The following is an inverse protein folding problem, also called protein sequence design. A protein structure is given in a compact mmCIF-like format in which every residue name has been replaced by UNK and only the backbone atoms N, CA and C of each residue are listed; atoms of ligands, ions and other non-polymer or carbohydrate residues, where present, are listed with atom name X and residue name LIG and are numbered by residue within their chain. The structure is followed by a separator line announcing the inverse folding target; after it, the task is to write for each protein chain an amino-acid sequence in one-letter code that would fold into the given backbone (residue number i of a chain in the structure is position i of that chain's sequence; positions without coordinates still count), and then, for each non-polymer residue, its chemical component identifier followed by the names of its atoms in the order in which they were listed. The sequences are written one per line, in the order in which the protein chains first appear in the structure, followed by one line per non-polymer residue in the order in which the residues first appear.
data_IF_023924526972
#
_entry.id   IF_023924526972
#
_cell.length_a   1.000
_cell.length_b   1.000
_cell.length_c   1.000
_cell.angle_alpha   90.00
_cell.angle_beta   90.00
_cell.angle_gamma   90.00
#
_symmetry.space_group_name_H-M   'P 1'
#
loop_
_entity.id
_entity.type
_entity.pdbx_description
1 polymer ?
#
# COMPACT_ATOMS: atom_id res chain seq x y z
N UNK A 1 -15.70 61.40 47.32
CA UNK A 1 -16.36 60.75 47.06
C UNK A 1 -15.86 59.38 45.94
N UNK A 2 -15.06 58.55 46.24
CA UNK A 2 -15.53 57.24 46.30
C UNK A 2 -17.35 56.85 45.14
N UNK A 3 -17.02 55.39 44.49
CA UNK A 3 -16.09 54.32 44.94
C UNK A 3 -16.38 53.73 43.43
N UNK A 4 -15.39 52.62 43.15
CA UNK A 4 -15.18 51.65 42.62
C UNK A 4 -16.37 50.61 42.48
N UNK A 5 -16.70 49.93 41.65
CA UNK A 5 -16.35 48.02 41.51
C UNK A 5 -15.15 47.59 40.59
N UNK A 6 -14.70 46.66 41.15
CA UNK A 6 -14.51 45.57 41.47
C UNK A 6 -15.20 44.70 40.54
N UNK A 7 -14.67 43.53 39.82
CA UNK A 7 -14.62 42.26 39.81
C UNK A 7 -15.79 41.30 39.68
N UNK A 8 -15.71 40.50 39.00
CA UNK A 8 -15.59 38.86 38.74
C UNK A 8 -15.94 38.23 37.67
N UNK A 9 -14.47 37.31 37.40
CA UNK A 9 -13.86 36.21 36.79
C UNK A 9 -14.61 34.93 37.04
N UNK A 10 -16.06 34.07 36.15
CA UNK A 10 -15.60 32.92 36.20
C UNK A 10 -15.30 31.60 35.75
N UNK A 11 -14.11 31.47 36.28
CA UNK A 11 -13.29 29.99 35.86
C UNK A 11 -14.22 28.90 36.47
N UNK A 12 -14.78 28.25 35.79
CA UNK A 12 -14.93 26.41 36.23
C UNK A 12 -13.77 25.77 36.22
N UNK A 13 -13.40 26.01 37.18
CA UNK A 13 -12.09 24.43 37.33
C UNK A 13 -12.98 23.58 38.12
N UNK A 14 -12.98 22.34 37.41
CA UNK A 14 -13.27 20.77 38.31
C UNK A 14 -12.11 20.05 38.17
N UNK A 15 -11.88 19.99 39.77
CA UNK A 15 -10.56 18.78 39.44
C UNK A 15 -10.92 17.81 40.85
N UNK A 16 -10.39 17.06 41.12
CA UNK A 16 -10.54 15.80 42.27
C UNK A 16 -11.87 14.97 41.97
N UNK A 17 -11.39 13.73 41.92
CA UNK A 17 -10.59 12.55 42.98
C UNK A 17 -10.23 11.11 42.30
N UNK A 18 -8.88 10.78 42.43
CA UNK A 18 -7.95 9.45 42.71
C UNK A 18 -8.93 8.87 43.79
N UNK A 19 -9.21 7.79 43.60
CA UNK A 19 -9.04 6.70 44.73
C UNK A 19 -9.09 5.55 43.81
N UNK A 20 -7.59 4.71 44.58
CA UNK A 20 -6.88 3.44 44.16
C UNK A 20 -6.77 2.95 45.87
N UNK A 21 -7.69 1.20 45.80
CA UNK A 21 -7.40 0.38 46.62
C UNK A 21 -6.32 -0.69 46.48
N UNK A 22 -5.48 -1.48 47.48
CA UNK A 22 -4.66 -1.92 47.40
C UNK A 22 -5.72 -3.27 47.63
N UNK A 23 -5.01 -4.60 47.02
CA UNK A 23 -5.00 -5.63 47.22
C UNK A 23 -5.71 -6.11 48.78
N UNK A 24 -6.31 -7.77 49.02
CA UNK A 24 -5.61 -8.66 49.24
C UNK A 24 -5.32 -9.73 48.68
N UNK A 25 -4.67 -10.98 48.33
CA UNK A 25 -4.93 -12.28 48.16
C UNK A 25 -5.75 -13.63 49.03
N UNK A 26 -6.15 -14.54 48.42
CA UNK A 26 -5.38 -15.66 48.54
C UNK A 26 -6.18 -16.79 47.60
N UNK A 27 -5.33 -17.95 47.35
CA UNK A 27 -5.77 -19.29 47.17
C UNK A 27 -6.45 -20.10 46.20
N UNK A 28 -6.55 -20.61 45.31
CA UNK A 28 -5.74 -21.99 45.24
C UNK A 28 -6.47 -23.01 44.42
N UNK A 29 -6.37 -23.21 42.96
CA UNK A 29 -6.60 -24.72 42.40
C UNK A 29 -5.78 -24.84 41.69
N UNK A 30 -4.80 -25.88 41.86
CA UNK A 30 -3.81 -26.96 40.96
C UNK A 30 -4.91 -27.86 39.77
N UNK A 31 -3.95 -27.73 38.73
CA UNK A 31 -4.04 -28.88 37.98
C UNK A 31 -3.15 -28.97 36.81
N UNK A 32 -2.27 -29.78 36.43
CA UNK A 32 -1.36 -28.89 35.27
C UNK A 32 -1.40 -29.72 33.49
N UNK A 33 -0.19 -29.24 32.80
CA UNK A 33 0.21 -30.19 31.83
C UNK A 33 -1.27 -30.16 30.84
N UNK A 34 -0.68 -30.05 29.64
CA UNK A 34 -0.22 -30.56 28.47
C UNK A 34 1.11 -29.90 27.72
N UNK A 35 1.58 -30.31 27.14
CA UNK A 35 2.99 -30.01 26.58
C UNK A 35 2.81 -30.37 25.26
N UNK A 36 2.45 -29.73 24.52
CA UNK A 36 2.83 -30.73 22.97
C UNK A 36 3.70 -30.22 22.32
N UNK A 37 4.77 -30.78 22.19
CA UNK A 37 6.31 -30.03 21.66
C UNK A 37 6.04 -30.62 20.31
N UNK A 38 6.43 -29.86 19.54
CA UNK A 38 6.67 -29.30 17.89
C UNK A 38 7.88 -30.24 17.97
N UNK A 39 8.31 -31.04 17.52
CA UNK A 39 9.74 -31.60 17.28
C UNK A 39 10.44 -31.06 15.98
N UNK A 40 11.72 -30.06 16.56
CA UNK A 40 12.24 -29.53 15.38
C UNK A 40 13.30 -31.25 13.96
N UNK A 41 12.87 -31.20 13.21
CA UNK A 41 13.54 -31.78 11.96
C UNK A 41 14.94 -31.13 11.91
N UNK A 42 15.60 -31.67 12.13
CA UNK A 42 17.43 -31.06 11.89
C UNK A 42 17.52 -31.69 10.35
N UNK A 43 17.49 -31.24 9.59
CA UNK A 43 18.19 -31.89 8.06
C UNK A 43 19.08 -31.09 8.19
N UNK A 44 20.21 -31.83 8.41
CA UNK A 44 21.98 -32.10 8.04
C UNK A 44 21.79 -32.60 6.61
N UNK A 45 22.22 -31.71 5.54
CA UNK A 45 22.89 -31.99 4.18
C UNK A 45 24.53 -31.66 4.43
N UNK A 46 24.70 -32.26 4.14
CA UNK A 46 26.39 -32.37 4.64
C UNK A 46 26.83 -32.14 3.01
N UNK A 47 27.60 -31.20 3.12
CA UNK A 47 28.00 -30.27 1.78
C UNK A 47 29.59 -31.04 1.55
N UNK A 48 30.37 -31.69 0.46
CA UNK A 48 31.05 -32.45 -0.16
C UNK A 48 32.08 -30.84 -0.54
N UNK A 49 33.11 -30.68 0.21
CA UNK A 49 34.44 -29.61 -0.49
C UNK A 49 34.83 -30.60 -1.70
N UNK A 50 34.99 -29.91 -2.53
CA UNK A 50 35.66 -30.73 -3.27
C UNK A 50 36.74 -29.35 -4.60
N UNK A 51 37.68 -29.83 -5.06
CA UNK A 51 38.83 -28.78 -5.18
C UNK A 51 38.62 -28.85 -6.93
N UNK A 52 39.17 -26.90 -7.17
CA UNK A 52 39.86 -27.05 -8.15
C UNK A 52 39.92 -27.70 -9.82
N UNK A 53 39.31 -27.19 -10.44
CA UNK A 53 39.82 -27.13 -12.01
C UNK A 53 39.56 -26.20 -12.96
N UNK A 54 40.64 -25.23 -13.54
CA UNK A 54 40.81 -24.68 -14.31
C UNK A 54 40.52 -25.60 -15.64
N UNK A 55 39.27 -24.21 -16.94
CA UNK A 55 39.40 -24.29 -17.93
C UNK A 55 38.71 -23.69 -18.72
N UNK A 56 39.78 -22.78 -19.46
CA UNK A 56 39.46 -22.31 -20.83
C UNK A 56 38.30 -22.16 -21.79
N UNK A 57 37.29 -21.40 -21.80
CA UNK A 57 36.22 -20.86 -22.91
C UNK A 57 36.67 -19.93 -24.00
N UNK A 58 36.74 -20.90 -25.54
CA UNK A 58 37.30 -20.27 -26.23
C UNK A 58 35.50 -19.27 -26.80
N UNK A 59 36.34 -18.00 -27.05
CA UNK A 59 35.43 -16.54 -27.44
C UNK A 59 35.48 -16.84 -28.74
N UNK A 60 34.02 -17.40 -29.16
CA UNK A 60 33.89 -17.42 -30.98
C UNK A 60 32.91 -16.15 -31.02
N UNK A 61 33.55 -15.28 -31.69
CA UNK A 61 32.64 -14.36 -32.47
C UNK A 61 31.73 -14.32 -33.51
N UNK A 62 30.36 -14.43 -33.44
CA UNK A 62 29.70 -14.44 -34.46
C UNK A 62 29.31 -13.40 -34.81
N UNK A 63 29.76 -12.84 -35.62
CA UNK A 63 29.11 -11.17 -36.18
C UNK A 63 28.27 -11.27 -37.07
N UNK A 64 27.14 -10.88 -36.48
CA UNK A 64 26.26 -10.31 -37.29
C UNK A 64 25.77 -9.05 -38.07
N UNK A 65 25.73 -8.87 -39.12
CA UNK A 65 25.15 -7.84 -39.65
C UNK A 65 24.12 -7.09 -38.79
N UNK A 66 24.18 -5.94 -38.66
CA UNK A 66 23.24 -4.46 -37.51
C UNK A 66 22.28 -4.49 -38.70
N UNK A 67 20.81 -4.33 -38.95
CA UNK A 67 20.33 -3.47 -40.15
C UNK A 67 20.06 -2.21 -39.27
N UNK A 68 20.34 -1.20 -40.31
CA UNK A 68 20.64 -0.01 -40.07
C UNK A 68 19.15 0.85 -39.60
N UNK A 69 19.47 1.15 -38.55
CA UNK A 69 18.23 1.56 -37.42
C UNK A 69 18.05 3.23 -38.69
N UNK A 70 16.82 3.41 -39.42
CA UNK A 70 16.90 4.88 -39.92
C UNK A 70 16.47 5.56 -38.73
N UNK A 71 17.07 6.76 -38.24
CA UNK A 71 16.43 7.44 -37.20
C UNK A 71 15.39 8.40 -37.95
N UNK A 72 14.25 8.66 -37.61
CA UNK A 72 13.57 9.95 -38.48
C UNK A 72 13.57 10.84 -37.05
N UNK A 73 14.52 12.40 -37.94
CA UNK A 73 14.79 13.11 -37.09
C UNK A 73 13.21 14.35 -37.18
N UNK A 74 12.61 13.48 -35.83
CA UNK A 74 12.18 14.68 -36.13
C UNK A 74 12.23 15.92 -35.37
N UNK A 75 11.54 17.31 -35.64
CA UNK A 75 11.65 18.43 -35.56
C UNK A 75 11.33 18.81 -34.00
N UNK A 76 12.21 19.09 -33.01
CA UNK A 76 11.28 19.35 -31.84
C UNK A 76 10.98 20.86 -32.14
N UNK A 77 9.88 20.90 -32.08
CA UNK A 77 9.07 22.17 -31.84
C UNK A 77 9.51 22.57 -30.31
N UNK A 78 9.90 24.38 -29.87
CA UNK A 78 10.39 24.64 -28.91
C UNK A 78 8.73 24.25 -28.14
N UNK A 79 8.85 23.64 -27.44
CA UNK A 79 7.61 23.12 -26.41
C UNK A 79 8.05 24.24 -25.52
N UNK A 80 7.78 25.20 -25.19
CA UNK A 80 7.67 25.76 -24.08
C UNK A 80 7.19 24.86 -22.83
N UNK A 81 7.58 24.46 -22.34
CA UNK A 81 7.62 23.18 -21.47
C UNK A 81 7.97 23.93 -20.16
N UNK A 82 7.03 24.58 -19.16
CA UNK A 82 7.23 25.15 -18.39
C UNK A 82 6.74 23.68 -17.40
N UNK A 83 7.84 22.75 -17.10
CA UNK A 83 7.73 21.61 -16.69
C UNK A 83 7.11 22.23 -15.07
N UNK A 84 5.74 21.54 -15.11
CA UNK A 84 4.94 22.19 -14.47
C UNK A 84 5.45 21.70 -12.68
N UNK A 85 6.28 22.62 -11.84
CA UNK A 85 6.66 22.40 -10.94
C UNK A 85 5.53 22.42 -9.69
N UNK A 86 5.22 21.10 -9.68
CA UNK A 86 4.26 20.96 -8.70
C UNK A 86 4.35 21.03 -6.89
N UNK A 87 3.46 21.77 -6.75
CA UNK A 87 4.07 21.37 -4.49
C UNK A 87 4.10 19.98 -4.08
N UNK A 88 4.02 20.17 -3.35
CA UNK A 88 4.25 18.63 -2.32
C UNK A 88 2.74 18.50 -2.05
N UNK A 89 1.47 19.20 -1.67
CA UNK A 89 0.91 18.78 -1.33
C UNK A 89 0.00 18.68 -2.79
N UNK A 90 0.15 18.99 -3.67
CA UNK A 90 -0.29 18.31 -5.31
C UNK A 90 0.51 17.12 -5.25
N UNK A 91 1.71 17.03 -5.00
CA UNK A 91 2.45 15.67 -5.26
C UNK A 91 1.68 14.14 -4.33
N UNK A 92 1.43 15.12 -3.19
CA UNK A 92 0.68 14.15 -2.18
C UNK A 92 -0.65 13.11 -3.30
N UNK A 93 -1.86 14.29 -3.26
CA UNK A 93 -2.54 14.50 -3.96
C UNK A 93 -2.74 13.39 -5.27
N UNK A 94 -2.36 13.39 -6.17
CA UNK A 94 -1.39 12.97 -7.29
C UNK A 94 -1.22 11.31 -6.97
N UNK A 95 -0.57 11.27 -5.96
CA UNK A 95 -0.41 10.15 -5.86
C UNK A 95 -1.37 9.13 -5.07
N UNK A 96 -2.08 9.70 -4.29
CA UNK A 96 -3.44 9.12 -3.48
C UNK A 96 -4.45 9.14 -4.87
N UNK A 97 -4.71 9.88 -5.23
CA UNK A 97 -5.59 10.02 -6.68
C UNK A 97 -5.39 8.65 -7.61
N UNK A 98 -3.92 8.02 -7.74
CA UNK A 98 -3.81 7.19 -8.28
C UNK A 98 -4.81 5.63 -8.18
N UNK A 99 -4.64 5.54 -6.82
CA UNK A 99 -4.96 4.87 -5.66
C UNK A 99 -6.42 4.62 -6.24
N UNK A 100 -7.12 5.71 -6.08
CA UNK A 100 -8.76 6.11 -5.75
C UNK A 100 -9.18 5.77 -7.16
N UNK A 101 -8.63 6.28 -8.56
CA UNK A 101 -9.06 5.58 -9.67
C UNK A 101 -9.26 4.46 -9.89
N UNK A 102 -8.21 3.46 -9.64
CA UNK A 102 -8.30 2.14 -9.77
C UNK A 102 -9.60 1.42 -9.41
N UNK A 103 -9.62 2.16 -7.76
CA UNK A 103 -11.31 2.12 -6.92
C UNK A 103 -12.19 1.92 -7.40
N UNK A 104 -12.47 3.42 -8.15
CA UNK A 104 -13.68 4.06 -8.65
C UNK A 104 -13.68 3.26 -9.85
N UNK A 105 -12.61 2.75 -10.78
CA UNK A 105 -12.54 1.85 -12.04
C UNK A 105 -13.12 0.61 -11.67
N UNK A 106 -12.80 -0.15 -10.99
CA UNK A 106 -12.98 -1.32 -10.07
C UNK A 106 -14.80 -1.24 -9.98
N UNK A 107 -15.26 -0.28 -9.10
CA UNK A 107 -16.59 -0.67 -8.80
C UNK A 107 -17.50 0.09 -10.30
N UNK A 108 -17.06 0.89 -11.31
CA UNK A 108 -17.86 1.32 -12.08
C UNK A 108 -17.46 0.59 -13.32
N UNK A 109 -16.56 -0.42 -13.46
CA UNK A 109 -16.68 -1.27 -14.73
C UNK A 109 -17.28 -2.51 -14.01
N UNK A 110 -17.38 -3.08 -12.90
CA UNK A 110 -18.17 -3.82 -11.98
C UNK A 110 -19.59 -3.75 -12.73
N UNK A 111 -20.32 -2.46 -12.36
CA UNK A 111 -21.75 -1.76 -12.51
C UNK A 111 -22.05 -1.88 -13.82
N UNK A 112 -20.81 -1.43 -14.63
CA UNK A 112 -21.26 -1.15 -15.58
C UNK A 112 -21.07 -3.04 -16.72
N UNK A 113 -20.49 -3.80 -16.17
CA UNK A 113 -20.31 -5.10 -16.69
C UNK A 113 -21.74 -5.91 -16.10
N UNK A 114 -22.01 -5.45 -14.49
CA UNK A 114 -23.52 -6.22 -14.22
C UNK A 114 -24.51 -5.73 -15.41
N UNK A 115 -24.74 -4.40 -15.48
CA UNK A 115 -26.07 -4.19 -16.19
C UNK A 115 -26.09 -4.26 -17.52
N UNK A 116 -24.75 -4.46 -18.27
CA UNK A 116 -24.51 -5.22 -19.96
C UNK A 116 -24.63 -6.68 -19.78
N UNK A 117 -24.59 -7.36 -18.66
CA UNK A 117 -24.88 -8.49 -18.08
C UNK A 117 -26.37 -8.79 -17.77
N UNK A 118 -27.15 -7.98 -17.22
CA UNK A 118 -28.34 -8.42 -16.82
C UNK A 118 -29.03 -7.64 -18.14
N UNK A 119 -28.88 -6.73 -18.99
CA UNK A 119 -29.49 -6.52 -20.12
C UNK A 119 -29.53 -7.93 -21.05
N UNK A 120 -27.86 -7.80 -21.70
CA UNK A 120 -28.27 -9.73 -21.96
C UNK A 120 -28.70 -10.52 -21.55
N UNK A 121 -28.53 -11.17 -20.29
CA UNK A 121 -29.38 -12.28 -19.61
C UNK A 121 -31.03 -11.94 -19.51
N UNK A 122 -31.73 -10.89 -19.62
CA UNK A 122 -32.90 -10.49 -20.04
C UNK A 122 -33.41 -10.89 -21.14
N UNK A 123 -32.02 -10.73 -22.65
CA UNK A 123 -32.92 -11.05 -23.78
C UNK A 123 -32.82 -12.31 -23.94
N UNK A 124 -32.02 -13.46 -22.84
CA UNK A 124 -31.99 -14.69 -23.11
C UNK A 124 -33.00 -15.57 -22.78
N UNK A 125 -33.94 -16.53 -22.72
CA UNK A 125 -34.55 -17.49 -22.53
C UNK A 125 -34.06 -17.57 -20.92
N UNK A 126 -34.52 -17.52 -20.06
CA UNK A 126 -34.34 -18.61 -18.43
C UNK A 126 -34.52 -19.83 -18.40
N UNK A 127 -35.71 -20.45 -19.13
CA UNK A 127 -35.47 -21.76 -19.06
C UNK A 127 -34.70 -22.45 -19.63
N UNK A 128 -34.33 -21.66 -20.93
CA UNK A 128 -32.98 -22.52 -21.82
C UNK A 128 -31.94 -22.46 -20.78
N UNK A 129 -31.68 -21.57 -20.09
CA UNK A 129 -30.47 -21.22 -19.42
C UNK A 129 -30.24 -21.93 -17.98
N UNK A 130 -31.46 -22.75 -17.14
CA UNK A 130 -31.85 -23.42 -16.21
C UNK A 130 -31.85 -24.68 -16.46
N UNK A 131 -32.19 -25.13 -17.89
CA UNK A 131 -32.02 -26.26 -18.43
C UNK A 131 -30.93 -26.76 -18.70
N UNK A 132 -29.91 -26.09 -19.15
CA UNK A 132 -28.76 -26.48 -19.95
C UNK A 132 -27.30 -26.43 -18.91
N UNK A 133 -27.46 -25.69 -17.67
CA UNK A 133 -27.06 -25.69 -16.53
C UNK A 133 -27.38 -26.39 -15.48
N UNK A 134 -27.15 -27.71 -15.58
CA UNK A 134 -26.87 -28.36 -14.45
C UNK A 134 -28.53 -29.06 -13.83
N UNK A 135 -29.44 -28.55 -14.52
CA UNK A 135 -30.93 -28.57 -13.86
C UNK A 135 -30.95 -28.07 -12.62
N UNK A 136 -30.26 -26.85 -12.61
CA UNK A 136 -30.54 -25.85 -11.66
C UNK A 136 -31.85 -24.72 -11.51
N UNK A 137 -32.11 -24.30 -10.67
CA UNK A 137 -33.41 -23.54 -10.51
C UNK A 137 -32.59 -22.11 -11.17
N UNK A 138 -33.74 -21.89 -12.39
CA UNK A 138 -33.71 -20.29 -12.86
C UNK A 138 -33.03 -19.27 -12.64
N UNK A 139 -33.48 -18.80 -11.02
CA UNK A 139 -33.29 -17.90 -10.24
C UNK A 139 -31.81 -17.70 -9.81
N UNK A 140 -31.23 -19.06 -9.53
CA UNK A 140 -30.03 -19.53 -8.76
C UNK A 140 -29.13 -19.48 -9.67
N UNK A 141 -29.67 -19.59 -11.22
CA UNK A 141 -28.49 -19.09 -12.33
C UNK A 141 -28.53 -18.12 -12.61
N UNK A 142 -29.63 -17.43 -12.72
CA UNK A 142 -29.74 -15.68 -13.02
C UNK A 142 -29.08 -15.08 -11.69
N UNK A 143 -28.34 -15.14 -10.46
CA UNK A 143 -27.91 -14.94 -9.73
C UNK A 143 -26.67 -15.22 -9.84
N UNK A 144 -26.50 -16.54 -9.84
CA UNK A 144 -24.48 -16.67 -10.12
C UNK A 144 -24.07 -16.02 -11.34
N UNK A 145 -24.75 -16.33 -12.72
CA UNK A 145 -24.50 -15.18 -13.66
C UNK A 145 -24.16 -13.92 -13.79
N UNK A 146 -25.61 -13.41 -12.87
CA UNK A 146 -25.25 -11.97 -12.61
C UNK A 146 -23.73 -11.66 -11.90
N UNK A 147 -23.31 -12.54 -11.09
CA UNK A 147 -22.68 -12.19 -9.76
C UNK A 147 -21.33 -12.34 -10.72
N UNK A 148 -21.28 -13.11 -11.61
CA UNK A 148 -19.92 -13.42 -12.41
C UNK A 148 -19.34 -12.78 -13.42
N UNK A 149 -21.27 -11.90 -14.07
CA UNK A 149 -20.39 -10.58 -15.20
C UNK A 149 -20.16 -9.46 -13.85
N UNK A 150 -20.58 -9.57 -12.98
CA UNK A 150 -19.82 -8.15 -12.04
C UNK A 150 -18.36 -8.77 -11.64
N UNK A 151 -18.23 -9.53 -11.22
CA UNK A 151 -16.90 -10.24 -11.00
C UNK A 151 -16.11 -9.96 -12.19
N UNK A 152 -15.70 -10.26 -13.60
CA UNK A 152 -15.45 -10.52 -14.63
C UNK A 152 -15.12 -8.72 -14.74
N UNK A 153 -16.16 -7.41 -15.07
CA UNK A 153 -16.46 -6.02 -14.72
C UNK A 153 -15.28 -5.76 -13.27
N UNK A 154 -15.41 -6.21 -12.17
CA UNK A 154 -14.19 -5.98 -11.02
C UNK A 154 -12.83 -6.02 -11.54
N UNK A 155 -12.82 -7.22 -11.77
CA UNK A 155 -11.14 -7.62 -12.61
C UNK A 155 -10.59 -6.55 -13.59
N UNK A 156 -11.31 -6.24 -14.42
CA UNK A 156 -11.33 -5.46 -15.68
C UNK A 156 -11.00 -4.03 -15.48
N UNK A 157 -11.43 -3.45 -14.26
CA UNK A 157 -11.74 -2.02 -14.20
C UNK A 157 -10.53 -1.74 -13.42
N UNK A 158 -9.22 -2.43 -12.59
CA UNK A 158 -8.40 -1.53 -12.44
C UNK A 158 -7.07 -1.27 -13.29
N UNK A 159 -7.14 -1.94 -14.60
CA UNK A 159 -6.43 -1.79 -15.74
C UNK A 159 -6.84 -0.30 -16.53
N UNK A 160 -8.56 -0.33 -16.66
CA UNK A 160 -8.83 0.75 -17.34
C UNK A 160 -8.99 1.82 -16.39
N UNK A 161 -9.34 1.55 -15.05
CA UNK A 161 -8.67 3.25 -14.23
C UNK A 161 -7.37 3.54 -14.48
N UNK A 162 -6.28 2.50 -14.47
CA UNK A 162 -4.69 2.65 -14.28
C UNK A 162 -4.48 3.01 -15.90
N UNK A 163 -4.87 3.16 -17.36
CA UNK A 163 -5.32 3.96 -18.48
C UNK A 163 -5.57 5.19 -18.08
N UNK A 164 -6.96 5.10 -17.58
CA UNK A 164 -7.50 6.50 -17.87
C UNK A 164 -6.81 7.59 -16.76
N UNK A 165 -6.28 7.53 -16.00
CA UNK A 165 -5.37 8.01 -14.85
C UNK A 165 -4.31 8.37 -15.66
N UNK A 166 -3.68 7.64 -16.33
CA UNK A 166 -2.52 7.68 -17.36
C UNK A 166 -2.50 8.93 -18.33
N UNK A 167 -3.64 8.86 -18.93
CA UNK A 167 -4.46 9.46 -19.74
C UNK A 167 -4.35 11.16 -19.33
N UNK A 168 -5.07 11.01 -18.22
CA UNK A 168 -5.83 12.56 -18.05
C UNK A 168 -4.41 13.25 -17.19
N UNK A 169 -3.55 12.80 -16.50
CA UNK A 169 -2.46 12.96 -16.02
C UNK A 169 -1.16 13.17 -16.15
N UNK A 170 -1.36 13.05 -17.90
CA UNK A 170 0.19 12.92 -19.03
C UNK A 170 0.68 13.83 -18.64
N UNK A 171 0.77 15.13 -18.60
CA UNK A 171 1.19 16.28 -18.32
C UNK A 171 2.26 15.96 -16.58
N UNK A 172 1.61 15.81 -15.87
CA UNK A 172 2.12 15.56 -14.90
C UNK A 172 2.67 14.87 -14.38
N UNK A 173 2.81 13.43 -15.15
CA UNK A 173 3.61 12.15 -14.84
C UNK A 173 5.42 12.72 -14.89
N UNK A 174 6.04 12.98 -15.67
CA UNK A 174 7.29 13.78 -15.50
C UNK A 174 7.78 14.49 -14.16
N UNK A 175 7.73 15.14 -13.95
CA UNK A 175 7.43 16.06 -12.36
C UNK A 175 7.01 15.22 -11.34
N UNK A 176 5.74 14.57 -11.20
CA UNK A 176 5.88 13.62 -10.41
C UNK A 176 6.43 12.61 -10.04
N UNK A 177 7.18 12.09 -11.26
CA UNK A 177 8.48 11.04 -10.97
C UNK A 177 9.31 11.49 -10.66
N UNK A 178 9.73 12.80 -10.81
CA UNK A 178 11.01 13.45 -10.32
C UNK A 178 11.00 13.81 -8.72
N UNK A 179 9.66 14.37 -8.55
CA UNK A 179 8.92 14.64 -7.10
C UNK A 179 9.02 13.32 -6.22
N UNK A 180 8.91 12.44 -6.95
CA UNK A 180 8.59 10.84 -6.19
C UNK A 180 10.03 10.41 -5.87
N UNK A 181 11.43 10.74 -6.57
CA UNK A 181 13.00 10.03 -6.54
C UNK A 181 13.24 11.17 -5.42
N UNK A 182 12.80 12.19 -5.46
CA UNK A 182 13.34 13.41 -4.71
C UNK A 182 12.50 12.87 -2.84
N UNK A 183 11.09 12.67 -3.03
CA UNK A 183 10.70 11.80 -1.72
C UNK A 183 11.52 10.29 -1.37
N UNK A 184 11.96 9.12 -2.26
CA UNK A 184 12.42 8.43 -1.94
C UNK A 184 13.99 8.66 -1.26
N UNK A 185 14.73 9.76 -2.00
CA UNK A 185 16.04 10.23 -1.12
C UNK A 185 15.80 10.52 0.36
N UNK A 186 14.78 11.36 0.41
CA UNK A 186 14.61 12.14 1.48
C UNK A 186 13.97 10.76 2.48
N UNK A 187 13.60 9.90 2.08
CA UNK A 187 12.51 9.14 3.43
C UNK A 187 14.23 8.18 3.47
N UNK A 188 14.75 7.73 2.72
CA UNK A 188 16.54 6.90 2.64
C UNK A 188 17.32 7.93 3.53
N UNK A 189 17.63 9.04 3.26
CA UNK A 189 18.17 9.60 4.66
C UNK A 189 17.60 9.78 5.82
N UNK A 190 16.47 9.65 5.86
CA UNK A 190 16.01 10.12 7.34
C UNK A 190 15.57 8.55 8.21
N UNK A 191 14.83 7.45 7.17
CA UNK A 191 14.83 6.29 7.96
C UNK A 191 15.78 5.49 8.90
N UNK A 192 15.04 4.99 9.86
CA UNK A 192 16.28 4.10 10.87
C UNK A 192 16.63 2.92 10.46
N UNK A 193 17.65 2.49 11.18
CA UNK A 193 18.05 0.87 10.15
C UNK A 193 17.30 -0.24 11.06
N UNK A 194 16.58 -1.04 9.94
CA UNK A 194 15.74 -1.73 10.84
C UNK A 194 16.39 -2.94 11.31
N UNK A 195 17.87 -3.14 11.53
CA UNK A 195 18.35 -4.33 12.31
C UNK A 195 18.43 -4.20 13.73
N UNK A 196 17.73 -3.50 14.26
CA UNK A 196 18.00 -2.90 15.76
C UNK A 196 16.96 -2.98 16.63
N UNK A 197 15.32 -3.61 15.64
CA UNK A 197 14.48 -3.88 16.17
C UNK A 197 13.96 -4.87 17.30
N UNK A 198 13.51 -4.52 18.14
CA UNK A 198 13.07 -5.26 19.81
C UNK A 198 11.51 -5.43 19.42
N UNK A 199 11.11 -6.73 19.64
CA UNK A 199 9.44 -6.78 20.06
C UNK A 199 8.80 -5.83 20.55
N UNK A 200 9.37 -5.22 21.85
CA UNK A 200 8.99 -4.45 22.72
C UNK A 200 8.89 -2.48 21.92
N UNK A 201 9.52 -2.58 21.19
CA UNK A 201 9.59 -1.57 20.45
C UNK A 201 9.75 -1.41 18.69
N UNK A 202 8.35 -1.56 18.11
CA UNK A 202 8.26 -2.23 17.09
C UNK A 202 8.98 -1.24 15.89
N UNK A 203 9.48 -1.42 14.41
CA UNK A 203 9.88 -0.49 13.67
C UNK A 203 9.00 0.36 13.09
N UNK A 204 9.15 1.96 13.01
CA UNK A 204 8.63 3.27 12.13
C UNK A 204 8.74 2.26 11.18
N UNK A 205 7.15 2.81 10.05
CA UNK A 205 7.52 2.40 8.98
C UNK A 205 8.38 2.90 8.04
N UNK A 206 9.16 1.83 7.57
CA UNK A 206 10.35 1.77 7.22
C UNK A 206 10.52 2.61 5.57
N UNK A 207 9.68 2.18 4.90
CA UNK A 207 9.70 2.34 3.11
C UNK A 207 8.51 3.10 3.15
N UNK A 208 7.86 4.13 4.47
CA UNK A 208 6.91 5.20 4.47
C UNK A 208 5.63 5.21 3.57
N UNK A 209 5.65 4.08 3.43
CA UNK A 209 4.08 3.43 2.56
C UNK A 209 2.88 4.29 3.06
N UNK A 210 3.05 4.63 4.19
CA UNK A 210 1.46 5.45 5.02
C UNK A 210 1.46 6.81 4.90
N UNK A 211 2.47 7.49 4.42
CA UNK A 211 2.86 8.86 4.07
C UNK A 211 2.23 9.10 2.44
N UNK A 212 0.54 10.14 3.21
CA UNK A 212 -0.04 10.35 2.09
C UNK A 212 -0.14 11.69 2.47
N UNK A 213 0.46 12.52 3.34
CA UNK A 213 0.69 14.15 3.18
C UNK A 213 1.84 14.69 3.44
N UNK A 214 1.71 16.12 3.57
CA UNK A 214 3.12 16.54 4.16
C UNK A 214 2.90 16.38 5.94
N UNK A 215 2.03 16.32 6.60
CA UNK A 215 1.77 16.44 8.26
C UNK A 215 1.84 14.96 8.19
N UNK A 216 1.42 13.81 7.35
CA UNK A 216 1.91 12.65 7.66
C UNK A 216 3.90 12.05 7.58
N UNK A 217 4.08 13.31 6.94
CA UNK A 217 5.69 13.04 6.60
C UNK A 217 6.30 13.60 7.43
N UNK A 218 5.47 14.95 8.49
CA UNK A 218 6.27 15.45 9.64
C UNK A 218 5.74 14.38 10.75
N UNK A 219 4.84 13.86 11.15
CA UNK A 219 4.67 12.59 12.03
C UNK A 219 5.68 11.40 11.77
N UNK A 220 5.81 10.93 10.86
CA UNK A 220 7.01 10.06 10.15
C UNK A 220 8.45 10.50 11.10
N UNK A 221 8.91 11.79 10.43
CA UNK A 221 9.88 12.27 11.23
C UNK A 221 10.09 12.14 12.68
N UNK A 222 9.09 12.13 13.67
CA UNK A 222 8.80 12.45 14.85
C UNK A 222 9.24 11.11 15.55
N UNK A 223 8.26 9.79 14.94
CA UNK A 223 8.26 8.84 15.11
C UNK A 223 9.58 8.29 14.61
N UNK A 224 10.75 8.48 13.81
CA UNK A 224 12.17 8.15 13.70
C UNK A 224 13.11 8.83 14.60
N UNK A 225 12.54 10.13 15.07
CA UNK A 225 13.46 10.44 16.17
C UNK A 225 13.03 9.75 17.55
N UNK A 226 11.74 9.60 17.59
CA UNK A 226 11.61 9.21 18.98
C UNK A 226 12.13 7.92 18.94
N UNK A 227 12.24 6.49 18.04
CA UNK A 227 12.40 5.67 17.97
C UNK A 227 14.19 5.50 18.12
N UNK A 228 14.72 6.49 17.27
CA UNK A 228 16.57 6.51 17.51
C UNK A 228 16.55 7.19 19.08
N UNK A 229 15.83 7.76 19.78
CA UNK A 229 15.79 8.80 21.01
C UNK A 229 15.93 7.60 22.37
N UNK A 230 15.12 6.65 22.36
CA UNK A 230 14.49 5.48 22.78
C UNK A 230 16.14 4.72 22.33
N UNK A 231 15.99 4.02 21.62
CA UNK A 231 17.50 3.42 20.80
C UNK A 231 18.77 3.35 22.26
N UNK A 232 18.83 5.00 22.03
CA UNK A 232 20.12 5.48 22.48
C UNK A 232 20.18 5.33 24.27
N UNK A 233 18.74 5.36 24.57
CA UNK A 233 18.87 5.36 26.21
C UNK A 233 18.52 3.54 26.36
N UNK A 234 18.45 2.75 25.77
CA UNK A 234 18.76 1.22 26.21
C UNK A 234 20.49 0.53 25.93
N UNK A 235 21.48 1.97 25.45
CA UNK A 235 22.58 1.36 25.48
C UNK A 235 23.55 2.09 26.17
N UNK A 236 22.86 2.44 27.24
CA UNK A 236 24.01 2.56 28.49
C UNK A 236 23.93 1.95 29.13
#
# INVERSE_FOLDING_TARGET
MSANPINMSIRTVMSLTRLNPVAPTLASTLRPLQRTQFTRLSSTTARPAAALTSDSRPNARTAFPSPIALRANSTAAPQTNQEVKLDWDSFFKLRASRRRYSLVSSVASSLASTSIGVQVLSSQDLEHLGASVMGLDPFIVLGLATAACGAVGWLLGPAVGNGIWGLVYRKYKPSVNTKEKEFFDRIRRFRVDPSTNSISNPVPDYYGEKIGSVQGYRNWLKDQRAYNRKRRNFIV
#
